data_IF_562014164414
#
_entry.id   IF_562014164414
#
_cell.length_a   1.000
_cell.length_b   1.000
_cell.length_c   1.000
_cell.angle_alpha   90.00
_cell.angle_beta   90.00
_cell.angle_gamma   90.00
#
_symmetry.space_group_name_H-M   'P 1'
#
loop_
_entity.id
_entity.type
_entity.pdbx_description
1 polymer ?
#
# COMPACT_ATOMS: atom_id res chain seq x y z
N UNK A 1 -77.96 -3.92 13.42
CA UNK A 1 -76.99 -4.19 13.72
C UNK A 1 -75.75 -4.96 13.74
N UNK A 2 -75.33 -5.39 12.49
CA UNK A 2 -74.10 -6.48 12.18
C UNK A 2 -72.66 -5.46 11.99
N UNK A 3 -72.21 -6.49 12.88
CA UNK A 3 -70.91 -5.60 13.09
C UNK A 3 -70.07 -6.79 11.62
N UNK A 4 -69.51 -6.11 10.54
CA UNK A 4 -68.30 -7.04 9.74
C UNK A 4 -66.69 -7.08 10.46
N UNK A 5 -66.35 -8.07 10.43
CA UNK A 5 -65.47 -7.99 10.84
C UNK A 5 -64.27 -8.49 9.66
N UNK A 6 -63.37 -7.26 9.72
CA UNK A 6 -62.28 -7.81 8.24
C UNK A 6 -61.09 -8.79 8.51
N UNK A 7 -61.12 -9.75 7.87
CA UNK A 7 -59.91 -10.27 7.59
C UNK A 7 -58.85 -10.17 7.00
N UNK A 8 -57.86 -9.57 8.08
CA UNK A 8 -56.30 -9.38 7.72
C UNK A 8 -55.20 -10.64 6.96
N UNK A 9 -55.24 -10.76 5.98
CA UNK A 9 -54.26 -11.73 5.24
C UNK A 9 -52.81 -11.46 5.02
N UNK A 10 -52.10 -11.54 5.99
CA UNK A 10 -50.81 -11.26 6.54
C UNK A 10 -49.96 -12.57 5.10
N UNK A 11 -49.48 -11.60 4.32
CA UNK A 11 -48.54 -12.48 2.95
C UNK A 11 -47.04 -12.10 3.78
N UNK A 12 -46.55 -13.03 4.45
CA UNK A 12 -44.98 -13.72 5.23
C UNK A 12 -44.40 -13.49 3.66
N UNK A 13 -43.53 -12.91 2.81
CA UNK A 13 -42.69 -12.68 2.05
C UNK A 13 -41.18 -13.73 2.48
N UNK A 14 -41.11 -14.84 2.40
CA UNK A 14 -40.11 -15.70 3.08
C UNK A 14 -38.26 -15.38 1.77
N UNK A 15 -38.27 -14.07 2.27
CA UNK A 15 -36.92 -13.66 1.89
C UNK A 15 -35.45 -14.89 2.08
N UNK A 16 -35.80 -15.66 1.43
CA UNK A 16 -34.47 -16.86 1.53
C UNK A 16 -32.97 -15.85 1.08
N UNK A 17 -32.50 -14.92 2.34
CA UNK A 17 -31.10 -14.63 2.55
C UNK A 17 -30.48 -16.33 2.31
N UNK A 18 -29.25 -16.36 1.14
CA UNK A 18 -28.87 -17.30 0.47
C UNK A 18 -27.70 -16.50 1.09
N UNK A 19 -27.41 -17.21 2.49
CA UNK A 19 -25.90 -16.53 3.69
C UNK A 19 -24.77 -17.80 2.71
N UNK A 20 -24.09 -17.12 1.71
CA UNK A 20 -23.10 -17.94 1.56
C UNK A 20 -22.22 -18.25 2.82
N UNK A 21 -21.95 -19.75 3.28
CA UNK A 21 -21.13 -20.41 3.98
C UNK A 21 -19.80 -19.49 3.00
N UNK A 22 -19.08 -19.06 4.59
CA UNK A 22 -17.83 -18.80 3.98
C UNK A 22 -16.94 -20.25 3.22
N UNK A 23 -16.33 -20.15 2.26
CA UNK A 23 -15.63 -21.63 1.39
C UNK A 23 -14.23 -21.24 2.35
N UNK A 24 -14.34 -22.32 3.72
CA UNK A 24 -13.21 -22.17 4.56
C UNK A 24 -11.92 -23.08 3.99
N UNK A 25 -12.23 -22.97 2.48
CA UNK A 25 -10.68 -23.56 1.58
C UNK A 25 -10.17 -22.33 0.82
N UNK A 26 -9.37 -22.39 -0.17
CA UNK A 26 -9.00 -21.58 -1.42
C UNK A 26 -9.63 -21.81 -2.41
N UNK A 27 -9.72 -20.55 -2.95
CA UNK A 27 -10.28 -21.10 -4.31
C UNK A 27 -9.84 -22.01 -5.23
N UNK A 28 -10.27 -22.68 -6.39
CA UNK A 28 -9.95 -23.82 -6.87
C UNK A 28 -10.62 -23.78 -8.27
N UNK A 29 -11.03 -22.79 -9.00
CA UNK A 29 -11.70 -21.98 -9.91
C UNK A 29 -10.04 -21.56 -10.58
N UNK A 30 -10.25 -21.71 -11.98
CA UNK A 30 -8.98 -21.76 -13.04
C UNK A 30 -9.53 -20.11 -12.92
N UNK A 31 -8.01 -19.13 -13.18
CA UNK A 31 -8.35 -18.19 -13.49
C UNK A 31 -9.26 -17.40 -14.79
N UNK A 32 -9.30 -18.39 -15.70
CA UNK A 32 -10.63 -18.09 -17.09
C UNK A 32 -11.95 -18.69 -16.90
N UNK A 33 -12.27 -19.55 -15.44
CA UNK A 33 -13.37 -19.20 -14.92
C UNK A 33 -13.74 -18.21 -14.26
N UNK A 34 -12.95 -17.70 -13.74
CA UNK A 34 -13.16 -16.50 -12.59
C UNK A 34 -13.07 -14.86 -13.48
N UNK A 35 -12.23 -15.45 -14.56
CA UNK A 35 -12.83 -14.08 -15.99
C UNK A 35 -14.11 -14.14 -16.66
N UNK A 36 -14.52 -15.28 -17.11
CA UNK A 36 -15.93 -15.61 -17.32
C UNK A 36 -16.87 -15.04 -16.40
N UNK A 37 -16.95 -15.53 -15.06
CA UNK A 37 -17.53 -14.73 -13.78
C UNK A 37 -17.58 -13.54 -14.05
N UNK A 38 -16.03 -12.51 -13.67
CA UNK A 38 -16.23 -11.27 -14.19
C UNK A 38 -17.05 -10.74 -15.48
N UNK A 39 -17.21 -11.21 -16.10
CA UNK A 39 -17.58 -10.70 -17.11
C UNK A 39 -19.18 -10.85 -17.72
N UNK A 40 -19.27 -11.70 -16.90
CA UNK A 40 -20.93 -12.02 -16.52
C UNK A 40 -21.95 -10.84 -15.34
N UNK A 41 -21.15 -10.45 -14.94
CA UNK A 41 -21.43 -9.54 -13.49
C UNK A 41 -21.00 -8.32 -14.47
N UNK A 42 -20.65 -7.95 -15.68
CA UNK A 42 -20.81 -7.01 -16.07
C UNK A 42 -18.94 -6.35 -16.96
N UNK A 43 -18.21 -7.00 -16.18
CA UNK A 43 -17.02 -6.65 -16.54
C UNK A 43 -16.41 -5.52 -15.90
N UNK A 44 -16.39 -4.57 -14.89
CA UNK A 44 -16.06 -3.72 -13.88
C UNK A 44 -15.04 -4.05 -13.03
N UNK A 45 -14.19 -2.98 -12.95
CA UNK A 45 -13.35 -3.60 -11.44
C UNK A 45 -12.84 -2.46 -11.09
N UNK A 46 -12.86 -1.50 -10.10
CA UNK A 46 -12.62 -0.64 -9.85
C UNK A 46 -11.62 -1.07 -8.24
N UNK A 47 -10.35 -0.47 -8.59
CA UNK A 47 -9.30 -0.31 -7.77
C UNK A 47 -8.83 0.72 -6.94
N UNK A 48 -8.82 1.28 -5.45
CA UNK A 48 -8.12 1.75 -4.63
C UNK A 48 -6.66 1.67 -4.56
N UNK A 49 -5.50 2.35 -5.06
CA UNK A 49 -4.49 1.93 -4.97
C UNK A 49 -3.59 3.22 -3.96
N UNK A 50 -2.68 3.06 -3.00
CA UNK A 50 -1.80 3.71 -2.42
C UNK A 50 -1.08 4.17 -3.58
N UNK A 51 -0.38 5.11 -3.67
CA UNK A 51 0.81 5.35 -3.95
C UNK A 51 1.04 7.13 -4.57
N UNK A 52 1.83 7.80 -4.64
CA UNK A 52 2.21 9.41 -5.03
C UNK A 52 1.63 9.82 -5.86
N UNK A 53 1.74 8.83 -7.23
CA UNK A 53 0.96 9.73 -8.36
C UNK A 53 0.03 9.14 -8.97
N UNK A 54 -0.40 9.58 -10.25
CA UNK A 54 -1.86 8.96 -10.68
C UNK A 54 -1.59 8.46 -11.63
N UNK A 55 -0.07 8.24 -12.47
CA UNK A 55 0.31 7.19 -13.28
C UNK A 55 0.89 6.23 -12.62
N UNK A 56 1.15 5.83 -11.12
CA UNK A 56 1.53 5.00 -10.09
C UNK A 56 1.52 3.42 -11.06
N UNK A 57 0.50 3.47 -11.02
CA UNK A 57 -0.59 2.09 -11.60
C UNK A 57 -0.58 1.42 -13.22
N UNK A 58 0.04 2.81 -14.09
CA UNK A 58 -0.09 2.16 -15.56
C UNK A 58 0.58 1.26 -15.91
N UNK A 59 1.52 0.42 -15.51
CA UNK A 59 2.29 -0.47 -16.02
C UNK A 59 1.11 -1.93 -15.50
N UNK A 60 0.66 -1.92 -13.98
CA UNK A 60 -0.37 -2.84 -13.82
C UNK A 60 -1.52 -2.59 -14.80
N UNK A 61 -2.26 -1.73 -14.88
CA UNK A 61 -3.62 -1.11 -15.64
C UNK A 61 -3.05 -1.83 -17.28
N UNK A 62 -1.74 -1.49 -17.61
CA UNK A 62 -1.42 -2.03 -19.00
C UNK A 62 -1.33 -3.64 -19.19
N UNK A 63 -0.88 -4.25 -18.44
CA UNK A 63 -0.78 -5.75 -17.73
C UNK A 63 -1.99 -6.53 -17.83
N UNK A 64 -3.41 -5.79 -17.04
CA UNK A 64 -4.57 -6.42 -16.84
C UNK A 64 -5.05 -6.30 -18.31
N UNK A 65 -4.95 -4.90 -19.02
CA UNK A 65 -6.00 -4.62 -19.97
C UNK A 65 -5.79 -5.90 -21.15
N UNK A 66 -4.72 -6.27 -21.04
CA UNK A 66 -3.24 -7.03 -22.09
C UNK A 66 -4.02 -8.40 -21.40
N UNK A 67 -4.09 -9.00 -20.49
CA UNK A 67 -4.16 -9.97 -19.94
C UNK A 67 -5.75 -10.42 -19.82
N UNK A 68 -6.92 -9.49 -19.86
CA UNK A 68 -8.28 -9.98 -19.49
C UNK A 68 -8.76 -8.37 -20.18
N UNK A 69 -9.03 -8.64 -21.79
CA UNK A 69 -9.40 -7.65 -22.33
C UNK A 69 -10.86 -7.13 -22.65
N UNK A 70 -11.70 -7.88 -21.90
CA UNK A 70 -13.13 -7.51 -21.75
C UNK A 70 -13.19 -6.84 -20.09
N UNK A 71 -12.00 -6.54 -19.26
CA UNK A 71 -12.68 -6.20 -17.97
C UNK A 71 -12.25 -4.62 -18.51
N UNK A 72 -13.06 -3.37 -17.89
CA UNK A 72 -12.55 -2.41 -17.74
C UNK A 72 -12.11 -1.97 -16.43
N UNK A 73 -11.37 -2.07 -16.34
CA UNK A 73 -10.33 -1.72 -15.08
C UNK A 73 -10.16 -0.58 -14.70
N UNK A 74 -10.32 0.06 -13.67
CA UNK A 74 -9.95 1.38 -13.29
C UNK A 74 -8.43 1.18 -11.71
N UNK A 75 -7.96 1.90 -12.14
CA UNK A 75 -6.76 2.00 -10.96
C UNK A 75 -6.99 3.68 -10.42
N UNK A 76 -7.76 3.59 -9.33
CA UNK A 76 -7.18 5.01 -8.53
C UNK A 76 -6.09 5.19 -7.53
N UNK A 77 -5.36 6.01 -7.74
CA UNK A 77 -4.30 6.31 -7.31
C UNK A 77 -3.97 7.63 -6.87
N UNK A 78 -3.96 7.47 -4.99
CA UNK A 78 -4.10 8.85 -3.93
C UNK A 78 -3.09 8.32 -2.85
N UNK A 79 -2.98 8.74 -2.14
CA UNK A 79 -2.14 8.98 -0.87
C UNK A 79 -2.74 7.72 0.29
N UNK A 80 -2.75 6.67 0.94
CA UNK A 80 -2.72 5.96 1.42
C UNK A 80 -3.76 6.23 2.52
N UNK A 81 -3.18 7.04 2.89
CA UNK A 81 -4.24 8.06 4.24
C UNK A 81 -5.01 8.90 3.85
N UNK A 82 -5.12 9.15 2.76
CA UNK A 82 -6.41 9.83 2.41
C UNK A 82 -7.76 9.10 1.64
N UNK A 83 -7.47 7.64 0.36
CA UNK A 83 -8.09 6.48 0.76
C UNK A 83 -8.91 5.75 1.59
N UNK A 84 -7.71 5.64 2.84
CA UNK A 84 -8.84 5.17 4.36
C UNK A 84 -10.00 5.76 4.74
N UNK A 85 -9.88 7.18 4.82
CA UNK A 85 -10.63 7.59 4.95
C UNK A 85 -12.07 7.93 4.07
N UNK A 86 -11.44 7.92 3.10
CA UNK A 86 -12.50 8.18 1.95
C UNK A 86 -13.06 6.56 1.89
N UNK A 87 -12.62 5.50 2.28
CA UNK A 87 -13.28 4.19 1.82
C UNK A 87 -14.53 4.35 3.30
N UNK A 88 -13.66 4.89 4.58
CA UNK A 88 -14.57 4.79 5.69
C UNK A 88 -15.96 5.69 5.16
N UNK A 89 -15.64 7.13 4.67
CA UNK A 89 -16.26 7.74 4.73
C UNK A 89 -17.23 7.29 3.87
N UNK A 90 -17.30 6.75 2.51
CA UNK A 90 -17.98 6.45 1.71
C UNK A 90 -18.78 5.09 2.31
N UNK A 91 -18.40 3.78 2.96
CA UNK A 91 -19.26 2.57 3.31
C UNK A 91 -20.19 3.40 4.63
N UNK A 92 -19.91 4.44 5.51
CA UNK A 92 -20.37 5.10 6.40
C UNK A 92 -21.67 6.14 5.37
N UNK A 93 -21.52 6.50 4.55
CA UNK A 93 -22.33 7.62 3.50
C UNK A 93 -23.06 6.47 2.95
N UNK A 94 -22.75 5.10 2.17
CA UNK A 94 -23.52 3.78 1.22
C UNK A 94 -23.38 4.53 -0.08
N UNK A 95 -22.05 4.76 -0.38
CA UNK A 95 -21.77 5.81 -1.52
C UNK A 95 -20.17 4.84 -2.00
N UNK A 96 -19.90 3.23 -1.45
CA UNK A 96 -18.88 3.09 -1.95
C UNK A 96 -18.77 2.69 -3.45
N UNK A 97 -17.26 3.34 -3.69
CA UNK A 97 -16.89 3.02 -5.17
C UNK A 97 -16.18 1.87 -5.63
N UNK A 98 -15.30 1.79 -5.07
CA UNK A 98 -14.08 0.90 -5.19
C UNK A 98 -14.47 -0.49 -4.78
N UNK A 99 -13.91 -1.62 -5.51
CA UNK A 99 -14.20 -3.45 -4.96
C UNK A 99 -12.88 -3.85 -4.34
N UNK A 100 -11.62 -2.86 -4.62
CA UNK A 100 -10.69 -3.67 -4.30
C UNK A 100 -10.13 -2.02 -3.81
N UNK A 101 -8.71 -2.07 -2.56
CA UNK A 101 -8.58 -1.62 -1.82
C UNK A 101 -7.15 -2.14 -1.62
N UNK A 102 -5.88 -1.24 -1.98
CA UNK A 102 -4.94 -1.93 -1.85
C UNK A 102 -3.37 -0.64 -0.92
N UNK A 103 -3.67 -0.52 0.46
CA UNK A 103 -2.97 0.30 0.61
C UNK A 103 -1.38 -0.28 1.44
N UNK A 104 -0.84 0.69 2.17
CA UNK A 104 0.20 1.14 2.91
C UNK A 104 0.20 1.26 4.59
N UNK A 105 -1.48 1.78 4.54
CA UNK A 105 -1.97 2.26 6.09
C UNK A 105 -2.66 0.61 6.54
N UNK A 106 -1.34 -0.12 7.07
CA UNK A 106 -1.71 -1.78 7.20
C UNK A 106 -2.63 -1.82 8.48
N UNK A 107 -2.84 -0.74 9.48
CA UNK A 107 -3.67 -1.31 10.39
C UNK A 107 -5.34 -0.94 9.99
N UNK A 108 -5.90 -0.18 8.81
CA UNK A 108 -7.27 -0.63 8.71
C UNK A 108 -7.80 -1.47 7.92
N UNK A 109 -6.87 -2.47 7.39
CA UNK A 109 -7.29 -3.98 7.33
C UNK A 109 -7.51 -4.44 8.10
N UNK A 110 -6.85 -4.72 9.56
CA UNK A 110 -7.21 -5.31 10.81
C UNK A 110 -8.30 -4.68 11.72
N UNK A 111 -8.55 -3.05 10.90
CA UNK A 111 -9.92 -2.68 11.57
C UNK A 111 -11.20 -3.25 10.65
N UNK A 112 -10.95 -3.15 9.41
CA UNK A 112 -12.22 -3.55 8.67
C UNK A 112 -12.23 -4.66 8.41
N UNK A 113 -11.16 -5.99 8.42
CA UNK A 113 -11.53 -6.99 8.51
C UNK A 113 -12.64 -7.45 10.53
N UNK A 114 -12.40 -6.50 11.19
CA UNK A 114 -12.89 -6.75 12.88
C UNK A 114 -14.16 -6.20 12.53
N UNK A 115 -14.32 -5.23 11.83
CA UNK A 115 -16.18 -4.86 11.41
C UNK A 115 -16.64 -5.50 10.28
N UNK A 116 -16.13 -6.06 9.56
CA UNK A 116 -16.95 -6.90 8.76
C UNK A 116 -17.02 -6.09 7.05
N UNK A 117 -15.70 -4.75 7.18
CA UNK A 117 -16.04 -3.95 6.13
C UNK A 117 -15.35 -4.45 4.86
N UNK A 118 -14.26 -5.57 4.81
CA UNK A 118 -14.09 -6.38 4.30
C UNK A 118 -14.40 -8.26 3.83
N UNK A 119 -14.90 -8.19 2.17
CA UNK A 119 -15.00 -10.19 2.09
C UNK A 119 -14.15 -10.97 2.15
N UNK A 120 -14.10 -11.74 3.03
CA UNK A 120 -13.44 -12.46 3.36
C UNK A 120 -13.09 -13.79 1.91
N UNK A 121 -11.81 -13.66 1.30
CA UNK A 121 -11.45 -14.62 0.35
C UNK A 121 -10.41 -15.17 -0.10
N UNK A 122 -9.96 -16.52 0.48
CA UNK A 122 -8.48 -17.03 0.11
C UNK A 122 -8.49 -17.10 -1.76
N UNK A 123 -7.62 -16.55 -2.33
CA UNK A 123 -6.97 -17.12 -3.81
C UNK A 123 -6.07 -18.51 -3.78
N UNK A 124 -6.26 -18.84 -4.90
CA UNK A 124 -5.46 -19.46 -4.97
C UNK A 124 -4.00 -19.46 -4.95
N UNK A 125 -3.48 -20.22 -3.96
CA UNK A 125 -1.76 -20.11 -3.39
C UNK A 125 -2.15 -19.34 -2.26
N UNK A 126 -3.15 -18.70 -1.81
CA UNK A 126 -2.75 -17.88 -0.20
C UNK A 126 -2.10 -19.04 0.57
N UNK A 127 -2.29 -20.26 0.41
CA UNK A 127 -1.13 -20.98 2.01
C UNK A 127 0.08 -20.71 1.44
N UNK A 128 0.55 -20.60 0.05
CA UNK A 128 1.85 -20.16 0.06
C UNK A 128 2.58 -18.36 0.11
N UNK A 129 1.56 -17.64 0.44
CA UNK A 129 1.79 -16.35 0.89
C UNK A 129 2.33 -16.29 2.13
N UNK A 130 3.47 -15.67 2.46
CA UNK A 130 4.20 -15.82 3.88
C UNK A 130 3.25 -15.35 5.01
N UNK A 131 2.87 -16.18 6.04
CA UNK A 131 1.82 -16.01 7.36
C UNK A 131 1.87 -14.79 7.81
N UNK A 132 3.57 -13.75 7.86
CA UNK A 132 2.77 -12.36 8.47
C UNK A 132 2.65 -11.76 7.23
N UNK A 133 1.98 -12.05 6.58
CA UNK A 133 1.41 -10.93 5.12
C UNK A 133 0.07 -11.68 4.58
N UNK A 134 -0.63 -12.21 5.25
CA UNK A 134 -2.18 -12.63 5.33
C UNK A 134 -2.64 -12.29 6.74
N UNK A 135 -4.15 -12.18 6.33
CA UNK A 135 -5.23 -12.44 7.27
C UNK A 135 -5.49 -14.42 7.41
N UNK A 136 -5.86 -14.65 8.65
CA UNK A 136 -6.07 -16.00 9.06
C UNK A 136 -7.05 -16.29 7.75
N UNK A 137 -8.70 -15.62 8.04
CA UNK A 137 -9.50 -15.89 7.60
C UNK A 137 -9.63 -15.35 5.73
N UNK A 138 -8.69 -14.78 5.25
CA UNK A 138 -8.33 -14.34 4.11
C UNK A 138 -9.32 -13.09 3.99
N UNK A 139 -9.72 -12.14 5.14
CA UNK A 139 -10.39 -10.71 4.72
C UNK A 139 -9.24 -9.78 3.89
N UNK A 140 -7.68 -9.97 4.33
CA UNK A 140 -7.13 -9.23 3.58
C UNK A 140 -5.40 -10.13 3.09
N UNK A 141 -4.88 -9.71 2.17
CA UNK A 141 -3.44 -10.47 1.80
C UNK A 141 -2.33 -9.26 1.49
N UNK A 142 -1.38 -9.39 1.76
CA UNK A 142 -0.04 -8.73 1.00
C UNK A 142 0.03 -8.99 -0.64
N UNK A 143 0.27 -8.79 -1.57
CA UNK A 143 0.24 -8.66 -2.78
C UNK A 143 1.53 -8.18 -3.65
N UNK A 144 2.54 -7.70 -2.68
CA UNK A 144 3.71 -7.16 -3.22
C UNK A 144 4.72 -6.42 -1.87
N UNK A 145 5.53 -7.22 -1.61
CA UNK A 145 6.74 -6.69 -0.65
C UNK A 145 6.84 -4.90 -1.11
N UNK A 146 7.04 -4.22 -0.60
CA UNK A 146 7.75 -3.16 -0.98
C UNK A 146 9.07 -2.35 0.07
N UNK A 147 9.71 -1.39 0.04
CA UNK A 147 10.94 -1.48 0.21
C UNK A 147 11.31 0.29 0.15
N UNK A 148 11.84 0.59 1.44
CA UNK A 148 12.06 2.16 1.90
C UNK A 148 13.85 1.94 2.83
N UNK A 149 14.42 2.53 2.00
CA UNK A 149 15.84 3.16 2.85
C UNK A 149 16.18 4.64 2.18
N UNK A 150 17.31 4.70 2.75
CA UNK A 150 18.51 5.85 1.54
C UNK A 150 18.94 5.05 0.31
N UNK A 151 19.03 6.29 -0.53
CA UNK A 151 19.70 5.41 -1.69
C UNK A 151 20.94 6.66 -1.91
N UNK A 152 21.56 6.23 -3.38
CA UNK A 152 22.39 7.23 -3.78
C UNK A 152 22.77 6.63 -5.38
N UNK A 153 23.16 7.75 -5.86
CA UNK A 153 23.25 7.88 -7.58
C UNK A 153 24.66 7.54 -7.50
N UNK A 154 25.17 6.34 -8.25
CA UNK A 154 26.89 6.15 -7.87
C UNK A 154 28.19 6.94 -8.88
N UNK A 155 26.87 7.80 -9.97
CA UNK A 155 27.71 8.26 -11.12
C UNK A 155 27.91 10.32 -10.66
N UNK A 156 26.87 10.46 -9.58
CA UNK A 156 26.00 12.08 -9.19
C UNK A 156 26.71 12.12 -7.56
N UNK A 157 28.12 11.73 -7.31
CA UNK A 157 28.49 11.81 -6.08
C UNK A 157 29.65 12.71 -6.31
N UNK A 158 29.66 13.08 -7.32
CA UNK A 158 30.92 14.10 -7.71
C UNK A 158 32.34 14.00 -7.06
N UNK A 159 32.79 12.24 -7.25
CA UNK A 159 34.62 12.57 -6.06
C UNK A 159 33.77 12.21 -4.49
N UNK A 160 32.69 12.40 -3.98
CA UNK A 160 32.56 12.29 -2.51
C UNK A 160 32.50 10.79 -2.39
N UNK A 161 32.43 9.96 -1.22
CA UNK A 161 32.68 8.85 -0.57
C UNK A 161 30.80 8.70 -0.58
N UNK A 162 30.63 7.37 -0.94
CA UNK A 162 29.28 6.77 -0.82
C UNK A 162 28.98 7.18 0.76
N UNK A 163 27.74 7.44 1.29
CA UNK A 163 27.24 7.19 2.60
C UNK A 163 27.15 5.55 2.77
N UNK A 164 27.51 5.23 3.69
CA UNK A 164 27.77 3.63 4.26
C UNK A 164 26.44 3.68 5.04
N UNK A 165 26.08 4.39 6.22
CA UNK A 165 24.70 4.56 7.44
C UNK A 165 24.26 6.19 6.82
N UNK A 166 23.24 5.82 7.71
CA UNK A 166 22.60 7.31 7.95
C UNK A 166 23.21 7.89 9.13
N UNK A 167 24.31 7.87 9.46
CA UNK A 167 25.41 8.18 10.35
C UNK A 167 26.06 9.22 9.50
N UNK A 168 26.51 8.92 7.97
CA UNK A 168 27.16 9.79 7.26
C UNK A 168 26.35 10.75 6.93
N UNK A 169 24.81 10.72 6.86
CA UNK A 169 23.80 11.57 5.86
C UNK A 169 23.87 12.78 6.16
N UNK A 170 24.88 13.35 7.87
CA UNK A 170 24.59 14.20 8.68
C UNK A 170 25.97 14.93 8.36
N UNK A 171 27.06 14.28 7.78
CA UNK A 171 28.45 15.08 7.40
C UNK A 171 28.54 16.31 6.29
N UNK A 172 29.20 16.98 6.87
CA UNK A 172 29.03 18.68 5.60
C UNK A 172 29.22 18.69 4.29
N UNK A 173 29.78 17.77 4.14
CA UNK A 173 30.06 17.27 2.41
C UNK A 173 28.99 16.84 1.98
N UNK A 174 27.61 16.36 2.66
CA UNK A 174 26.50 16.24 1.70
C UNK A 174 25.36 17.11 1.87
N UNK A 175 25.85 18.80 2.52
CA UNK A 175 25.11 19.39 2.51
C UNK A 175 24.39 19.86 1.07
N UNK A 176 23.51 20.09 1.06
CA UNK A 176 22.35 20.45 -0.57
C UNK A 176 22.25 19.44 -1.54
N UNK A 177 22.49 18.28 -1.36
CA UNK A 177 22.66 17.13 -1.83
C UNK A 177 21.62 16.24 -1.23
N UNK A 178 20.97 15.93 -0.04
CA UNK A 178 20.33 15.08 0.01
C UNK A 178 18.04 15.25 -0.51
N UNK A 179 17.66 14.53 -1.20
CA UNK A 179 16.19 14.76 -1.15
C UNK A 179 15.68 13.53 -0.48
N UNK A 180 14.17 14.29 0.37
CA UNK A 180 13.64 13.46 0.99
C UNK A 180 11.84 13.50 0.74
N UNK A 181 11.18 12.31 0.72
CA UNK A 181 9.64 12.74 1.19
C UNK A 181 10.00 13.07 2.79
N UNK A 182 8.60 14.03 2.84
CA UNK A 182 8.77 14.77 4.27
C UNK A 182 8.19 13.65 4.99
N UNK A 183 8.87 13.36 6.13
CA UNK A 183 8.71 11.73 7.51
C UNK A 183 6.97 12.31 7.83
N UNK A 184 6.54 13.20 8.07
CA UNK A 184 5.49 13.53 9.13
C UNK A 184 4.60 13.77 7.55
N UNK A 185 4.60 13.73 6.74
CA UNK A 185 3.15 12.87 4.97
C UNK A 185 3.27 12.02 5.20
N UNK A 186 4.29 10.87 5.14
CA UNK A 186 3.97 9.38 5.02
C UNK A 186 4.60 9.06 6.36
N UNK A 187 4.09 7.74 6.43
CA UNK A 187 3.82 6.95 7.71
C UNK A 187 5.19 5.98 7.36
N UNK A 188 5.19 5.53 6.52
CA UNK A 188 6.52 4.68 6.17
C UNK A 188 7.79 4.69 5.86
N UNK A 189 7.91 6.45 5.40
CA UNK A 189 8.75 7.55 5.41
C UNK A 189 8.99 7.81 6.80
N UNK A 190 8.04 8.18 7.39
CA UNK A 190 7.90 8.49 8.88
C UNK A 190 9.07 7.38 9.90
N UNK A 191 8.51 6.16 10.06
CA UNK A 191 8.71 5.26 10.52
C UNK A 191 10.44 4.40 10.21
N UNK A 192 10.73 4.67 9.01
CA UNK A 192 11.98 4.71 8.90
C UNK A 192 13.00 5.93 9.32
N UNK A 193 12.25 7.14 9.41
CA UNK A 193 13.26 7.58 10.15
C UNK A 193 13.29 7.58 12.21
N UNK A 194 11.92 7.25 12.08
CA UNK A 194 12.00 6.79 13.73
C UNK A 194 13.23 5.44 14.16
N UNK A 195 13.61 4.54 13.23
CA UNK A 195 14.59 4.23 13.34
C UNK A 195 16.13 4.36 13.06
N UNK A 196 16.31 5.35 12.86
CA UNK A 196 17.52 6.55 12.94
C UNK A 196 17.34 6.98 13.80
N UNK A 197 16.24 7.65 14.23
CA UNK A 197 16.83 7.92 15.73
C UNK A 197 17.12 7.11 17.15
N UNK A 198 16.18 6.00 16.71
CA UNK A 198 16.30 5.22 17.64
C UNK A 198 17.93 4.48 17.89
N UNK A 199 18.50 4.69 16.74
CA UNK A 199 19.77 4.49 16.70
C UNK A 199 20.93 5.45 16.99
N UNK A 200 20.44 6.41 16.35
CA UNK A 200 21.90 7.56 16.47
C UNK A 200 20.63 8.81 17.35
N UNK A 201 20.04 8.50 18.02
CA UNK A 201 19.31 10.02 18.82
C UNK A 201 18.64 11.28 17.66
N UNK A 202 17.82 11.67 18.65
CA UNK A 202 17.78 13.17 18.13
C UNK A 202 18.75 13.97 17.65
N UNK A 203 19.93 13.96 18.18
CA UNK A 203 20.84 14.99 17.88
C UNK A 203 21.31 14.36 16.08
N UNK A 204 21.17 13.32 15.52
CA UNK A 204 21.30 13.43 14.38
C UNK A 204 20.14 13.99 12.94
N UNK A 205 18.84 14.00 13.88
CA UNK A 205 17.58 14.76 13.15
C UNK A 205 18.02 16.26 13.37
N UNK A 206 18.58 16.55 14.57
CA UNK A 206 19.07 18.31 14.46
C UNK A 206 20.22 18.83 13.43
N UNK A 207 21.26 17.72 12.94
CA UNK A 207 22.56 17.97 12.52
C UNK A 207 21.75 17.44 10.90
N UNK A 208 20.99 16.66 10.24
CA UNK A 208 20.16 16.43 8.91
C UNK A 208 19.39 17.71 8.68
N UNK A 209 18.53 18.39 9.61
CA UNK A 209 17.71 19.54 9.50
C UNK A 209 18.75 20.78 8.97
N UNK A 210 19.97 20.79 9.62
CA UNK A 210 21.31 21.91 8.51
C UNK A 210 21.38 21.17 7.62
N UNK A 211 21.67 20.14 6.93
CA UNK A 211 22.03 19.75 5.29
C UNK A 211 21.15 20.13 4.14
N UNK A 212 20.25 21.44 4.67
CA UNK A 212 19.93 21.77 3.21
C UNK A 212 18.94 20.78 2.54
N UNK A 213 17.96 19.85 3.15
CA UNK A 213 17.45 18.80 2.51
C UNK A 213 16.39 19.21 1.96
N UNK A 214 16.16 18.98 0.81
CA UNK A 214 15.30 18.99 -0.28
C UNK A 214 13.70 18.23 -0.05
N UNK A 215 13.30 18.46 1.20
CA UNK A 215 11.92 17.89 1.39
C UNK A 215 10.29 18.05 0.19
N UNK A 216 10.40 17.00 0.21
CA UNK A 216 8.80 17.08 -0.87
C UNK A 216 7.79 16.48 -0.09
N UNK A 217 6.28 16.69 -1.06
CA UNK A 217 5.46 15.47 -0.88
C UNK A 217 5.08 14.16 -1.87
N UNK A 218 5.48 13.25 -1.47
CA UNK A 218 5.67 11.86 -2.20
C UNK A 218 6.72 11.49 -2.29
N UNK A 219 6.64 10.08 -2.02
CA UNK A 219 8.38 9.21 -1.95
C UNK A 219 8.63 8.88 -3.66
N UNK A 220 7.81 9.41 -4.47
CA UNK A 220 8.37 9.05 -6.02
C UNK A 220 9.49 10.60 -6.13
N UNK A 221 9.36 11.90 -5.68
CA UNK A 221 9.92 13.06 -6.19
C UNK A 221 12.04 12.82 -5.53
N UNK A 222 11.83 11.90 -4.11
CA UNK A 222 13.50 11.65 -4.25
C UNK A 222 14.03 10.90 -4.99
N UNK A 223 13.44 10.07 -5.46
CA UNK A 223 13.80 8.92 -6.37
C UNK A 223 14.07 9.39 -8.03
N UNK A 224 13.05 10.26 -8.00
CA UNK A 224 13.48 10.68 -9.36
C UNK A 224 14.59 12.08 -9.54
N UNK A 225 14.65 12.68 -8.72
CA UNK A 225 15.96 13.38 -8.15
C UNK A 225 17.12 12.82 -8.36
N UNK A 226 17.10 12.02 -7.52
CA UNK A 226 18.19 10.83 -7.33
C UNK A 226 18.53 9.84 -8.72
N UNK A 227 17.50 9.92 -9.55
CA UNK A 227 17.65 9.14 -10.75
C UNK A 227 18.28 9.83 -11.74
N UNK A 228 18.19 11.65 -11.48
CA UNK A 228 18.71 12.38 -12.22
C UNK A 228 19.42 12.77 -12.18
N UNK A 229 20.57 12.32 -10.70
CA UNK A 229 21.44 13.25 -10.52
C UNK A 229 21.22 14.87 -9.86
N UNK A 230 20.19 15.40 -10.03
CA UNK A 230 20.42 16.67 -9.25
C UNK A 230 20.15 16.29 -7.92
N UNK A 231 20.03 15.41 -7.16
CA UNK A 231 20.69 14.97 -5.33
C UNK A 231 21.10 13.68 -5.61
N UNK A 232 21.97 13.58 -5.65
CA UNK A 232 22.80 12.55 -5.65
C UNK A 232 22.12 11.64 -4.39
N UNK A 233 21.77 11.98 -3.23
CA UNK A 233 21.24 11.08 -2.13
C UNK A 233 19.82 10.95 -2.16
N UNK A 234 19.02 9.87 -1.67
CA UNK A 234 18.00 10.24 -1.50
C UNK A 234 17.26 9.30 -0.48
N UNK A 235 16.76 10.05 0.81
CA UNK A 235 15.84 9.21 2.10
C UNK A 235 14.58 8.93 2.07
N UNK A 236 13.94 7.71 2.18
CA UNK A 236 12.50 6.90 2.16
C UNK A 236 11.88 6.95 1.16
N UNK A 237 12.83 6.33 0.36
CA UNK A 237 12.29 5.43 -1.14
C UNK A 237 12.84 4.69 -1.71
N UNK A 238 12.25 4.12 -2.49
CA UNK A 238 12.48 2.83 -3.23
C UNK A 238 13.50 3.31 -4.16
N UNK A 239 14.41 2.03 -4.69
CA UNK A 239 15.24 2.72 -6.34
C UNK A 239 14.58 1.85 -7.79
N UNK A 240 15.16 2.79 -8.79
CA UNK A 240 14.80 2.68 -9.95
C UNK A 240 16.13 2.72 -10.81
N UNK A 241 16.54 1.38 -11.67
CA UNK A 241 17.25 1.90 -12.37
C UNK A 241 18.78 1.34 -11.92
N UNK A 242 19.78 0.99 -12.82
CA UNK A 242 21.31 0.51 -12.86
C UNK A 242 21.79 1.60 -12.10
N UNK A 243 22.03 2.57 -11.90
CA UNK A 243 22.82 3.86 -11.13
C UNK A 243 22.68 4.45 -9.70
N UNK A 244 21.58 3.47 -9.65
CA UNK A 244 21.59 3.72 -7.82
C UNK A 244 21.50 2.96 -7.23
N UNK A 245 22.30 2.84 -6.05
CA UNK A 245 22.78 2.21 -5.13
C UNK A 245 21.51 2.48 -3.41
N UNK A 246 21.00 1.51 -3.60
CA UNK A 246 19.97 1.18 -2.47
C UNK A 246 20.37 0.72 -1.34
N UNK A 247 21.01 1.16 0.13
CA UNK A 247 21.74 0.90 1.18
C UNK A 247 20.87 0.10 2.45
N UNK A 248 21.53 -1.17 2.34
CA UNK A 248 20.88 -2.25 3.41
C UNK A 248 21.56 -2.73 4.20
N UNK A 249 22.78 -2.73 3.88
CA UNK A 249 23.73 -3.54 4.52
C UNK A 249 24.70 -2.41 6.03
N UNK A 250 24.87 -2.92 6.90
CA UNK A 250 24.86 -2.18 8.32
C UNK A 250 23.71 -1.10 8.14
N UNK A 251 22.96 -1.26 8.27
CA UNK A 251 21.43 0.05 8.27
C UNK A 251 20.04 -1.05 8.69
N UNK A 252 19.65 -0.23 9.26
CA UNK A 252 17.88 -0.40 9.41
C UNK A 252 17.13 -0.18 7.90
N UNK A 253 16.17 -0.73 7.12
CA UNK A 253 15.88 -0.44 6.33
C UNK A 253 14.51 -0.41 6.79
N UNK A 254 13.37 -0.10 5.76
CA UNK A 254 11.95 -0.93 5.82
C UNK A 254 11.35 -1.95 5.11
N UNK A 255 11.03 -3.09 4.77
CA UNK A 255 10.03 -3.49 4.14
C UNK A 255 8.67 -3.71 4.68
N UNK A 256 7.81 -3.59 3.80
CA UNK A 256 6.33 -4.05 3.92
C UNK A 256 5.66 -4.75 3.26
N UNK A 257 4.73 -5.90 3.40
CA UNK A 257 3.64 -5.81 2.30
C UNK A 257 2.31 -5.30 2.33
N UNK A 258 2.59 -4.40 0.94
CA UNK A 258 0.83 -3.97 0.31
C UNK A 258 0.11 -4.59 0.51
N UNK A 259 -0.54 -4.39 1.73
CA UNK A 259 -2.15 -5.32 1.80
C UNK A 259 -3.31 -4.72 0.80
N UNK A 260 -3.89 -5.69 0.29
CA UNK A 260 -4.59 -5.70 -0.81
C UNK A 260 -6.19 -6.61 0.17
N UNK A 261 -7.36 -6.02 0.07
CA UNK A 261 -8.41 -6.65 0.39
C UNK A 261 -9.72 -6.32 -0.31
N UNK A 262 -10.71 -7.30 -0.54
CA UNK A 262 -11.82 -6.81 -1.70
C UNK A 262 -12.79 -6.30 -0.47
N UNK A 263 -13.81 -4.80 -0.79
CA UNK A 263 -14.59 -4.37 0.22
C UNK A 263 -15.82 -5.39 0.11
N UNK A 264 -16.66 -5.24 1.74
CA UNK A 264 -17.82 -6.00 1.72
C UNK A 264 -18.79 -5.69 0.65
N UNK A 265 -19.20 -4.35 0.32
CA UNK A 265 -19.91 -3.66 -0.46
C UNK A 265 -19.56 -3.49 -1.72
N UNK A 266 -18.08 -4.35 -2.20
CA UNK A 266 -17.96 -4.40 -3.51
C UNK A 266 -18.87 -4.93 -4.65
N UNK A 267 -19.19 -3.47 -5.40
CA UNK A 267 -20.27 -4.02 -6.33
C UNK A 267 -20.08 -4.79 -7.51
N UNK A 268 -18.49 -5.13 -8.09
CA UNK A 268 -18.21 -6.39 -8.85
C UNK A 268 -17.16 -7.13 -7.98
N UNK A 269 -17.88 -7.77 -6.98
CA UNK A 269 -17.48 -9.26 -6.51
C UNK A 269 -16.68 -10.24 -7.19
N UNK A 270 -17.55 -10.86 -8.42
CA UNK A 270 -16.17 -11.88 -9.71
C UNK A 270 -15.27 -11.25 -9.87
N UNK A 271 -15.28 -9.87 -10.49
CA UNK A 271 -14.38 -9.35 -11.00
C UNK A 271 -13.04 -8.99 -9.54
N UNK A 272 -13.73 -8.83 -8.80
CA UNK A 272 -12.79 -8.67 -7.97
C UNK A 272 -11.66 -9.55 -7.34
N UNK A 273 -12.51 -11.06 -7.22
CA UNK A 273 -11.45 -12.40 -6.85
C UNK A 273 -10.77 -12.64 -8.08
N UNK A 274 -11.57 -12.46 -9.10
CA UNK A 274 -10.57 -12.44 -10.52
C UNK A 274 -8.78 -11.63 -10.47
N UNK A 275 -9.20 -10.70 -9.57
CA UNK A 275 -7.91 -9.84 -9.61
C UNK A 275 -7.13 -10.29 -7.94
N UNK A 276 -7.92 -10.98 -7.04
CA UNK A 276 -7.06 -11.10 -6.19
C UNK A 276 -6.41 -12.77 -6.49
N UNK A 277 -7.57 -13.63 -7.31
CA UNK A 277 -6.44 -14.82 -7.36
C UNK A 277 -5.11 -14.33 -8.68
N UNK A 278 -5.62 -13.65 -9.58
CA UNK A 278 -4.21 -13.20 -10.46
C UNK A 278 -3.18 -12.67 -10.19
N UNK A 279 -3.41 -11.70 -9.40
CA UNK A 279 -2.28 -11.05 -8.34
C UNK A 279 -1.37 -11.29 -7.52
N UNK A 280 -1.53 -13.10 -6.96
CA UNK A 280 -1.04 -13.74 -6.50
C UNK A 280 -0.82 -15.02 -7.09
N UNK A 281 -1.01 -15.34 -8.46
CA UNK A 281 -0.60 -16.31 -9.06
C UNK A 281 0.76 -16.38 -9.47
N UNK A 282 0.97 -17.37 -9.98
CA UNK A 282 2.71 -17.67 -10.25
C UNK A 282 3.17 -16.85 -11.52
N UNK A 283 2.38 -16.28 -12.08
CA UNK A 283 2.49 -15.18 -13.65
C UNK A 283 2.38 -14.01 -13.56
N UNK A 284 1.62 -13.66 -12.19
CA UNK A 284 1.63 -11.89 -11.99
C UNK A 284 3.01 -12.04 -11.14
N UNK A 285 3.38 -13.13 -10.06
CA UNK A 285 4.36 -13.15 -9.00
C UNK A 285 5.47 -13.27 -9.75
N UNK A 286 5.86 -13.81 -10.71
CA UNK A 286 7.29 -13.32 -11.39
C UNK A 286 7.07 -12.79 -12.53
N UNK A 287 6.28 -12.01 -12.56
CA UNK A 287 6.67 -10.89 -14.00
C UNK A 287 6.11 -9.61 -13.93
N UNK A 288 4.98 -9.53 -12.75
CA UNK A 288 4.28 -7.76 -12.43
C UNK A 288 4.94 -7.68 -11.20
N UNK A 289 4.58 -8.24 -10.53
CA UNK A 289 5.44 -7.87 -9.00
C UNK A 289 6.62 -8.08 -8.77
N UNK A 290 7.29 -6.91 -8.06
CA UNK A 290 8.62 -6.62 -8.08
C UNK A 290 9.26 -7.31 -6.89
N UNK A 291 8.78 -7.48 -5.40
CA UNK A 291 8.95 -8.49 -4.79
C UNK A 291 8.46 -9.70 -4.24
N UNK A 292 7.99 -10.51 -4.96
CA UNK A 292 7.12 -11.77 -4.33
C UNK A 292 6.47 -11.55 -2.71
N UNK A 293 5.53 -12.29 -2.46
CA UNK A 293 4.96 -12.42 -1.55
C UNK A 293 5.02 -14.08 -0.69
N UNK A 294 5.05 -14.73 -2.04
CA UNK A 294 5.14 -15.93 -2.08
C UNK A 294 6.38 -16.59 -1.71
N UNK A 295 6.48 -17.77 -0.75
CA UNK A 295 7.36 -18.06 0.13
C UNK A 295 8.36 -19.52 -0.95
N UNK A 296 7.56 -19.91 -2.01
CA UNK A 296 7.74 -20.75 -3.20
C UNK A 296 8.47 -19.74 -4.41
N UNK A 297 8.05 -18.67 -4.44
CA UNK A 297 8.74 -17.55 -5.68
C UNK A 297 10.06 -16.72 -4.93
N UNK A 298 9.62 -15.97 -3.71
CA UNK A 298 10.71 -15.09 -2.94
C UNK A 298 11.92 -15.62 -2.37
N UNK A 299 13.11 -14.84 -3.36
CA UNK A 299 14.34 -15.38 -3.42
C UNK A 299 15.38 -14.56 -2.28
N UNK A 300 14.80 -13.50 -1.58
CA UNK A 300 15.05 -12.49 -1.33
C UNK A 300 14.78 -12.51 0.58
N UNK A 301 13.82 -12.66 0.79
CA UNK A 301 12.85 -13.50 1.95
C UNK A 301 13.16 -12.30 2.82
N UNK A 302 12.76 -11.14 2.87
CA UNK A 302 13.05 -9.89 3.59
C UNK A 302 12.25 -10.37 5.05
N UNK A 303 11.38 -10.85 5.06
CA UNK A 303 10.91 -11.42 6.85
C UNK A 303 11.89 -12.36 7.66
N UNK A 304 12.79 -12.81 6.73
CA UNK A 304 13.94 -13.35 7.47
C UNK A 304 15.34 -12.16 8.13
N UNK A 305 15.02 -11.51 7.91
CA UNK A 305 15.85 -10.04 8.04
C UNK A 305 15.20 -9.31 9.30
N UNK A 306 15.98 -9.15 10.38
CA UNK A 306 15.19 -8.05 11.48
C UNK A 306 15.21 -6.77 10.97
N UNK A 307 16.90 -6.32 10.35
CA UNK A 307 17.09 -5.06 9.91
C UNK A 307 15.79 -4.17 8.85
N UNK A 308 14.79 -5.25 8.58
CA UNK A 308 13.80 -5.03 6.97
C UNK A 308 12.67 -4.38 7.83
N UNK A 309 12.47 -4.31 8.81
CA UNK A 309 11.42 -4.15 10.07
C UNK A 309 10.33 -4.41 9.63
N UNK A 310 9.95 -5.84 8.61
CA UNK A 310 8.64 -6.09 8.43
C UNK A 310 7.78 -6.83 9.51
N UNK A 311 8.11 -6.66 10.26
CA UNK A 311 7.16 -6.48 11.87
C UNK A 311 6.79 -6.01 12.37
N UNK A 312 8.29 -4.76 12.70
CA UNK A 312 7.81 -3.43 13.33
C UNK A 312 6.73 -2.31 12.41
N UNK A 313 6.81 -2.52 11.59
CA UNK A 313 6.49 -1.61 11.02
C UNK A 313 4.66 -1.62 11.11
N UNK A 314 4.19 -2.88 10.91
CA UNK A 314 2.74 -2.87 11.49
C UNK A 314 2.25 -2.80 12.72
N UNK A 315 3.11 -3.28 13.44
CA UNK A 315 3.20 -2.67 15.22
C UNK A 315 3.03 -0.99 15.59
N UNK A 316 3.79 -0.25 14.75
CA UNK A 316 4.02 1.27 15.05
C UNK A 316 2.72 1.60 14.39
N UNK A 317 2.38 1.11 13.14
CA UNK A 317 0.98 1.30 12.75
C UNK A 317 -0.17 1.84 13.07
N UNK A 318 -0.16 0.25 13.71
CA UNK A 318 -1.36 -0.06 14.95
C UNK A 318 -1.36 1.19 16.19
N UNK A 319 -0.21 1.66 16.50
CA UNK A 319 -0.51 2.45 17.36
C UNK A 319 -0.37 4.23 17.03
N UNK A 320 -1.70 4.60 16.85
CA UNK A 320 -1.98 5.95 15.70
C UNK A 320 -1.40 7.18 17.15
N UNK A 321 -1.66 6.71 17.88
CA UNK A 321 -0.64 7.93 19.15
C UNK A 321 0.05 7.96 18.93
N UNK A 322 1.08 6.94 19.05
CA UNK A 322 2.58 6.91 19.04
C UNK A 322 2.98 7.37 17.79
N UNK A 323 2.48 7.26 16.40
CA UNK A 323 2.36 7.59 14.90
C UNK A 323 2.50 9.46 15.04
N UNK A 324 1.25 10.10 15.70
CA UNK A 324 1.14 11.14 15.38
C UNK A 324 2.40 12.24 16.63
N UNK A 325 2.32 11.64 17.90
CA UNK A 325 3.53 11.97 17.99
C UNK A 325 5.02 12.36 17.26
N UNK A 326 5.42 11.60 16.75
CA UNK A 326 6.10 11.35 16.19
C UNK A 326 5.95 12.11 14.89
N UNK A 327 5.22 12.00 13.95
CA UNK A 327 4.84 13.31 13.30
C UNK A 327 4.93 14.73 13.56
N UNK A 328 4.55 15.00 14.88
CA UNK A 328 4.43 16.52 15.37
C UNK A 328 6.16 16.95 15.55
N UNK A 329 6.41 15.71 16.33
CA UNK A 329 8.25 16.28 16.96
C UNK A 329 8.78 16.08 15.32
N UNK A 330 9.03 15.37 14.23
CA UNK A 330 9.34 15.96 12.86
C UNK A 330 8.98 17.36 11.94
N UNK A 331 7.67 17.75 12.96
CA UNK A 331 7.49 18.95 12.06
C UNK A 331 8.04 20.11 13.58
N UNK A 332 8.37 20.15 14.15
CA UNK A 332 9.43 20.66 14.77
C UNK A 332 10.73 21.02 14.29
N UNK A 333 11.27 19.97 13.68
CA UNK A 333 12.97 19.76 13.38
C UNK A 333 12.58 20.50 11.77
N UNK A 334 11.75 19.93 11.14
CA UNK A 334 11.25 20.31 9.56
C UNK A 334 10.75 21.16 9.30
N UNK A 335 9.74 21.91 9.89
CA UNK A 335 8.44 22.41 9.62
C UNK A 335 6.74 21.68 8.92
N UNK A 336 6.33 22.43 8.80
CA UNK A 336 5.01 21.82 8.14
C UNK A 336 5.48 21.54 6.99
N UNK A 337 4.50 20.50 6.58
CA UNK A 337 4.60 20.24 4.91
C UNK A 337 4.16 20.78 4.21
N UNK A 338 4.90 21.38 3.21
CA UNK A 338 5.01 22.10 2.10
C UNK A 338 4.84 21.73 0.34
N UNK A 339 3.58 22.33 -0.08
CA UNK A 339 3.57 21.55 -1.27
C UNK A 339 2.29 20.78 -1.70
N UNK A 340 1.75 21.59 -3.01
CA UNK A 340 0.44 20.43 -3.37
C UNK A 340 0.21 18.95 -3.36
N UNK A 341 -0.50 17.66 -2.93
CA UNK A 341 -0.20 16.64 -2.36
C UNK A 341 -0.49 15.95 -3.82
N UNK A 342 0.54 15.24 -4.36
CA UNK A 342 1.47 14.72 -5.63
C UNK A 342 -0.06 13.75 -6.55
N UNK A 343 -0.70 13.41 -5.94
CA UNK A 343 -1.61 12.63 -6.63
C UNK A 343 -2.91 13.68 -7.11
N UNK A 344 -2.78 14.75 -6.89
CA UNK A 344 -3.89 15.97 -6.74
C UNK A 344 -4.80 16.25 -5.81
N UNK A 345 -5.78 16.51 -6.29
CA UNK A 345 -7.57 16.22 -5.32
C UNK A 345 -8.24 15.57 -5.61
N UNK A 346 -8.63 14.48 -5.24
CA UNK A 346 -9.38 13.29 -6.13
C UNK A 346 -10.59 13.82 -5.31
N UNK A 347 -11.18 14.39 -4.14
CA UNK A 347 -12.47 14.25 -3.69
C UNK A 347 -13.13 13.00 -3.15
N UNK A 348 -14.25 13.11 -3.38
CA UNK A 348 -15.02 11.96 -2.07
C UNK A 348 -15.17 10.68 -2.98
N UNK A 349 -15.46 10.68 -4.51
CA UNK A 349 -15.86 10.03 -5.01
C UNK A 349 -15.31 9.52 -6.33
N UNK A 350 -14.22 9.05 -6.20
CA UNK A 350 -13.00 9.44 -7.52
C UNK A 350 -13.30 7.70 -7.82
N UNK A 351 -13.40 7.47 -9.62
CA UNK A 351 -13.44 6.39 -10.40
C UNK A 351 -15.15 5.93 -10.38
N UNK A 352 -15.98 6.50 -10.26
CA UNK A 352 -17.40 6.39 -10.71
C UNK A 352 -17.56 6.17 -12.30
#
# INVERSE_FOLDING_TARGET
MQLFTPFLFAFALLSVEVVAKPSSGEETRTIDELYADAIAEGGNLVLYHGGDTPTSQDSLHAVIANRFPKLNFTAVVDYSKYHDVRIDNQLETDTLVPDIVALQTLQDFTRWAKTGDLLPYKPANFSKIHDSLKDQNGAWLAYSIYQFSFMYNTTALDGLTPPATPADLVKPEYAGKIASSYPHDDDAVLFLYTRYVDKYGWDWVSQLAQQNVSFNRGTNVARELVTAGTKPIGIGSSVRGNATTFVTEGTEFLSWGQRIGILSKARHPAAAKLFMNWIVSEEAQTSVVTNSVRTDINTNKPWDVPASNMANFPAFMEDRAKVEEWKQTFALYFGEVQGKPSPGWLGLHPGQ
#
